data_IF_570124927095
#
_entry.id   IF_570124927095
#
_cell.length_a   1.000
_cell.length_b   1.000
_cell.length_c   1.000
_cell.angle_alpha   90.00
_cell.angle_beta   90.00
_cell.angle_gamma   90.00
#
_symmetry.space_group_name_H-M   'P 1'
#
loop_
_entity.id
_entity.type
_entity.pdbx_description
1 polymer ?
#
# COMPACT_ATOMS: atom_id res chain seq x y z
N UNK A 1 -14.05 -24.32 18.17
CA UNK A 1 -12.75 -25.44 17.68
C UNK A 1 -13.59 -25.49 16.55
N UNK A 2 -12.47 -25.22 15.61
CA UNK A 2 -12.36 -24.85 14.03
C UNK A 2 -11.13 -24.89 13.37
N UNK A 3 -10.75 -26.07 12.96
CA UNK A 3 -9.27 -25.87 12.29
C UNK A 3 -9.75 -26.46 10.95
N UNK A 4 -9.06 -25.42 10.40
CA UNK A 4 -8.63 -25.66 8.44
C UNK A 4 -7.22 -25.15 8.55
N UNK A 5 -6.02 -26.11 8.95
CA UNK A 5 -4.78 -26.13 8.48
C UNK A 5 -4.57 -25.84 6.90
N UNK A 6 -3.78 -24.81 6.65
CA UNK A 6 -2.99 -24.55 5.28
C UNK A 6 -2.25 -24.56 5.55
N UNK A 7 -1.48 -25.79 5.52
CA UNK A 7 -0.19 -25.91 5.18
C UNK A 7 0.56 -25.90 3.70
N UNK A 8 1.74 -24.06 3.87
CA UNK A 8 1.95 -23.63 3.01
C UNK A 8 3.57 -24.48 2.46
N UNK A 9 3.53 -25.46 1.89
CA UNK A 9 4.56 -26.33 1.03
C UNK A 9 5.32 -24.68 0.45
N UNK A 10 6.67 -24.23 0.92
CA UNK A 10 7.59 -23.69 0.07
C UNK A 10 8.34 -24.29 -0.04
N UNK A 11 8.53 -24.40 -1.70
CA UNK A 11 9.35 -25.87 -2.29
C UNK A 11 10.70 -24.87 -1.98
N UNK A 12 12.10 -24.88 -1.73
CA UNK A 12 13.27 -24.33 -1.72
C UNK A 12 13.63 -24.68 -3.53
N UNK A 13 14.02 -23.18 -3.53
CA UNK A 13 14.83 -23.28 -5.36
C UNK A 13 16.15 -22.74 -4.88
N UNK A 14 16.94 -24.12 -4.84
CA UNK A 14 18.54 -24.09 -5.04
C UNK A 14 18.86 -23.67 -5.94
N UNK A 15 19.30 -22.17 -5.97
CA UNK A 15 20.18 -21.68 -7.30
C UNK A 15 22.12 -22.20 -7.16
N UNK A 16 22.44 -23.38 -7.27
CA UNK A 16 24.06 -23.44 -7.39
C UNK A 16 24.41 -22.56 -8.40
N UNK A 17 25.12 -21.60 -8.40
CA UNK A 17 25.95 -21.15 -9.32
C UNK A 17 26.65 -20.43 -8.76
N UNK A 18 28.22 -21.01 -8.75
CA UNK A 18 29.64 -21.04 -8.59
C UNK A 18 29.87 -20.87 -10.28
N UNK A 19 30.51 -19.30 -10.03
CA UNK A 19 31.99 -18.56 -10.85
C UNK A 19 32.06 -17.10 -10.20
N UNK A 20 32.91 -17.30 -9.15
CA UNK A 20 33.91 -16.05 -8.85
C UNK A 20 33.87 -15.20 -10.52
N UNK A 21 33.57 -13.90 -10.34
CA UNK A 21 34.32 -12.61 -10.89
C UNK A 21 33.51 -11.53 -10.03
N UNK A 22 34.95 -11.28 -9.13
CA UNK A 22 34.68 -9.99 -8.61
C UNK A 22 34.52 -8.89 -9.46
N UNK A 23 33.12 -8.17 -9.70
CA UNK A 23 33.25 -6.71 -10.32
C UNK A 23 33.03 -5.81 -9.39
N UNK A 24 34.48 -5.37 -8.87
CA UNK A 24 34.64 -4.34 -8.31
C UNK A 24 34.20 -3.20 -8.95
N UNK A 25 32.91 -2.72 -8.68
CA UNK A 25 31.98 -1.57 -9.26
C UNK A 25 32.76 -0.51 -8.57
N UNK A 26 33.68 0.01 -8.50
CA UNK A 26 34.29 1.90 -8.29
C UNK A 26 33.29 2.47 -9.05
N UNK A 27 32.50 2.96 -8.25
CA UNK A 27 31.48 4.03 -8.61
C UNK A 27 31.91 5.41 -7.62
N UNK A 28 32.88 6.07 -7.98
CA UNK A 28 32.95 7.26 -8.01
C UNK A 28 31.80 7.78 -9.10
N UNK A 29 30.75 8.83 -8.00
CA UNK A 29 29.86 9.28 -9.01
C UNK A 29 29.26 10.73 -7.30
N UNK A 30 29.60 11.51 -7.40
CA UNK A 30 29.43 12.36 -6.71
C UNK A 30 28.01 13.39 -7.53
N UNK A 31 26.77 12.56 -7.37
CA UNK A 31 25.19 12.99 -7.33
C UNK A 31 24.58 12.40 -6.11
N UNK A 32 23.63 12.68 -5.18
CA UNK A 32 23.10 11.98 -4.42
C UNK A 32 21.93 11.26 -5.13
N UNK A 33 22.57 10.25 -5.43
CA UNK A 33 21.72 9.15 -5.98
C UNK A 33 20.77 8.77 -5.28
N UNK A 34 19.18 9.25 -5.53
CA UNK A 34 18.55 8.43 -5.00
C UNK A 34 18.61 6.96 -5.13
N UNK A 35 17.92 6.62 -3.46
CA UNK A 35 18.05 4.98 -3.14
C UNK A 35 16.97 4.37 -3.37
N UNK A 36 17.01 3.19 -3.42
CA UNK A 36 16.31 2.43 -3.86
C UNK A 36 15.02 2.35 -2.70
N UNK A 37 14.73 3.08 -1.67
CA UNK A 37 13.79 3.07 -0.79
C UNK A 37 13.20 4.30 -1.59
N UNK A 38 14.03 5.29 -1.32
CA UNK A 38 13.24 6.68 -1.77
C UNK A 38 12.71 6.32 -3.43
N UNK A 39 12.80 5.76 -4.42
CA UNK A 39 12.20 5.47 -5.47
C UNK A 39 10.81 4.70 -4.90
N UNK A 40 11.05 3.29 -4.19
CA UNK A 40 10.13 2.82 -3.83
C UNK A 40 8.97 3.20 -2.92
N UNK A 41 9.00 4.24 -1.75
CA UNK A 41 8.35 5.19 -1.57
C UNK A 41 7.51 5.96 -2.42
N UNK A 42 7.66 7.13 -3.47
CA UNK A 42 7.90 7.81 -4.33
C UNK A 42 6.28 6.88 -4.94
N UNK A 43 6.90 5.58 -5.24
CA UNK A 43 5.69 4.67 -6.06
C UNK A 43 4.42 4.62 -4.82
N UNK A 44 5.24 3.69 -3.44
CA UNK A 44 3.45 4.05 -2.84
C UNK A 44 3.07 4.80 -2.19
N UNK A 45 3.11 6.23 -2.20
CA UNK A 45 2.21 7.23 -1.74
C UNK A 45 1.61 7.25 -2.61
N UNK A 46 1.77 7.39 -4.22
CA UNK A 46 0.65 7.31 -4.99
C UNK A 46 -0.11 6.09 -5.01
N UNK A 47 0.51 4.87 -4.80
CA UNK A 47 -0.56 3.65 -4.59
C UNK A 47 -1.32 3.47 -3.93
N UNK A 48 -1.22 4.60 -2.28
CA UNK A 48 -2.00 4.20 -0.97
C UNK A 48 -2.60 5.11 -1.47
N UNK A 49 -2.72 6.68 -2.25
CA UNK A 49 -4.25 7.05 -2.25
C UNK A 49 -5.02 6.66 -3.48
N UNK A 50 -4.52 6.55 -4.67
CA UNK A 50 -5.50 5.21 -5.77
C UNK A 50 -6.06 4.11 -5.13
N UNK A 51 -5.56 3.58 -3.70
CA UNK A 51 -6.04 2.20 -3.18
C UNK A 51 -6.99 3.07 -2.47
N UNK A 52 -6.98 3.92 -1.18
CA UNK A 52 -8.04 4.73 -0.79
C UNK A 52 -8.98 5.25 -0.94
N UNK A 53 -9.39 5.95 -2.48
CA UNK A 53 -10.31 6.46 -3.43
C UNK A 53 -10.85 5.19 -4.01
N UNK A 54 -10.70 4.14 -4.77
CA UNK A 54 -11.18 2.67 -4.47
C UNK A 54 -11.91 2.31 -3.16
N UNK A 55 -11.51 1.89 -2.03
CA UNK A 55 -12.15 1.80 -1.20
C UNK A 55 -12.83 2.61 -0.53
N UNK A 56 -13.16 3.75 -0.65
CA UNK A 56 -13.96 4.99 -0.58
C UNK A 56 -15.46 5.14 -1.47
N UNK A 57 -15.19 4.51 -2.62
CA UNK A 57 -15.97 4.04 -3.96
C UNK A 57 -17.44 2.93 -3.26
N UNK A 58 -16.32 1.93 -2.46
CA UNK A 58 -17.15 0.83 -2.25
C UNK A 58 -17.65 1.29 -0.77
N UNK A 59 -17.09 1.91 -0.35
CA UNK A 59 -17.86 2.40 1.00
C UNK A 59 -19.22 3.17 1.05
N UNK A 60 -18.72 4.24 -0.02
CA UNK A 60 -20.44 5.15 -0.08
C UNK A 60 -21.45 3.99 -0.42
N UNK A 61 -21.48 2.94 -1.64
CA UNK A 61 -22.25 2.11 -1.87
C UNK A 61 -22.79 1.51 -0.62
N UNK A 62 -22.10 0.90 0.42
CA UNK A 62 -22.30 0.63 1.70
C UNK A 62 -22.87 1.96 2.10
N UNK A 63 -22.55 3.27 2.37
CA UNK A 63 -23.53 4.00 3.31
C UNK A 63 -25.03 3.85 2.33
N UNK A 64 -25.24 4.14 1.10
CA UNK A 64 -26.54 3.96 0.57
C UNK A 64 -27.29 2.69 1.14
N UNK A 65 -26.68 1.63 0.75
CA UNK A 65 -27.12 -0.11 1.34
C UNK A 65 -27.65 0.42 2.77
N UNK A 66 -26.63 0.73 3.64
CA UNK A 66 -27.00 1.14 5.19
C UNK A 66 -28.25 1.89 5.66
N UNK A 67 -28.25 2.82 4.69
CA UNK A 67 -29.45 3.94 5.03
C UNK A 67 -31.18 3.67 4.49
N UNK A 68 -30.31 2.49 3.40
CA UNK A 68 -31.72 1.93 2.97
C UNK A 68 -32.25 0.60 4.02
N UNK A 69 -31.26 -0.35 4.74
CA UNK A 69 -31.74 -1.03 5.82
C UNK A 69 -31.79 -0.24 6.80
N UNK A 70 -32.17 1.22 7.32
CA UNK A 70 -32.67 1.42 8.41
C UNK A 70 -31.26 1.92 9.69
N UNK A 71 -29.94 1.55 9.28
CA UNK A 71 -29.43 1.54 9.78
C UNK A 71 -27.85 2.45 9.46
N UNK A 72 -28.97 3.66 9.94
CA UNK A 72 -28.11 5.10 10.31
C UNK A 72 -27.21 5.45 11.15
N UNK A 73 -26.74 4.89 12.20
CA UNK A 73 -25.61 4.92 13.00
C UNK A 73 -24.61 4.59 12.00
N UNK A 74 -24.55 3.16 11.52
CA UNK A 74 -23.89 3.00 10.65
C UNK A 74 -23.04 3.53 9.65
N UNK A 75 -24.35 4.08 9.02
CA UNK A 75 -23.97 4.92 7.49
C UNK A 75 -23.13 6.04 8.13
N UNK A 76 -24.03 6.28 9.09
CA UNK A 76 -22.87 7.64 9.83
C UNK A 76 -21.64 7.27 9.68
N UNK A 77 -21.48 5.89 10.03
CA UNK A 77 -20.23 5.80 10.58
C UNK A 77 -18.55 5.47 9.16
N UNK A 78 -19.81 4.95 8.69
CA UNK A 78 -19.00 4.34 7.61
C UNK A 78 -18.80 6.02 6.77
N UNK A 79 -19.87 6.71 6.52
CA UNK A 79 -19.31 7.99 6.24
C UNK A 79 -17.99 8.80 6.63
N UNK A 80 -18.10 8.72 7.85
CA UNK A 80 -16.28 9.64 8.85
C UNK A 80 -15.58 8.72 7.88
N UNK A 81 -15.61 7.09 8.32
CA UNK A 81 -14.27 6.72 7.78
C UNK A 81 -14.09 7.48 6.69
N UNK A 82 -14.36 7.39 5.42
CA UNK A 82 -14.36 8.02 4.08
C UNK A 82 -13.67 9.41 4.23
N UNK A 83 -14.85 10.44 5.18
CA UNK A 83 -13.69 11.26 5.38
C UNK A 83 -12.18 11.38 5.81
N UNK A 84 -12.40 10.94 6.91
CA UNK A 84 -11.18 10.18 7.63
C UNK A 84 -9.72 10.02 6.51
N UNK A 85 -10.20 8.68 5.53
CA UNK A 85 -9.68 8.34 4.67
C UNK A 85 -8.84 9.51 3.27
N UNK A 86 -9.78 10.42 3.18
CA UNK A 86 -9.74 11.85 2.14
C UNK A 86 -8.21 12.66 3.38
N UNK A 87 -8.99 13.12 4.54
CA UNK A 87 -7.72 13.73 5.06
C UNK A 87 -6.75 12.54 4.95
N UNK A 88 -6.46 11.46 5.15
CA UNK A 88 -5.19 10.18 5.06
C UNK A 88 -5.08 10.89 3.61
N UNK A 89 -5.38 10.79 2.45
CA UNK A 89 -4.96 10.92 1.06
C UNK A 89 -4.58 12.79 1.18
N UNK A 90 -5.37 13.09 1.58
CA UNK A 90 -4.60 14.44 1.58
C UNK A 90 -2.90 14.96 2.15
N UNK A 91 -2.98 13.97 2.91
CA UNK A 91 -1.44 14.13 3.89
C UNK A 91 -0.24 13.17 3.64
N UNK A 92 -0.79 12.02 2.36
CA UNK A 92 -0.12 11.09 1.35
C UNK A 92 0.44 12.30 0.17
N UNK A 93 -0.55 13.09 -0.04
CA UNK A 93 -0.12 14.15 -1.33
C UNK A 93 0.85 14.95 -0.65
N UNK A 94 0.52 15.34 0.61
CA UNK A 94 1.33 16.44 1.06
C UNK A 94 2.16 15.93 1.27
N UNK A 95 3.13 14.66 1.84
CA UNK A 95 4.39 14.09 2.33
C UNK A 95 4.66 13.60 0.64
N UNK A 96 4.22 13.51 -0.61
CA UNK A 96 4.88 13.28 -1.50
C UNK A 96 5.81 14.84 -2.15
N UNK A 97 5.44 15.61 -1.31
CA UNK A 97 5.60 16.80 -1.83
C UNK A 97 7.48 17.31 -1.39
N UNK A 98 7.55 16.25 -0.51
CA UNK A 98 8.95 16.30 0.35
C UNK A 98 9.58 14.75 0.24
N UNK A 99 9.41 14.50 -1.48
CA UNK A 99 10.33 13.76 -1.91
C UNK A 99 10.88 14.12 -2.75
#
# INVERSE_FOLDING_TARGET
MLSKETLRYHHGHNHDHDLELGHTHSHSHGEEAESKDEKTLKILLVHWVNHNESHQEGFNEWVEKARILGKEETASSIEKAIEYMQKANEMLVEAKKHM
#
